data_IF_667178214926
#
_entry.id   IF_667178214926
#
_cell.length_a   1.000
_cell.length_b   1.000
_cell.length_c   1.000
_cell.angle_alpha   90.00
_cell.angle_beta   90.00
_cell.angle_gamma   90.00
#
_symmetry.space_group_name_H-M   'P 1'
#
loop_
_entity.id
_entity.type
_entity.pdbx_description
1 polymer ?
#
# COMPACT_ATOMS: atom_id res chain seq x y z
N UNK A 1 15.99 30.87 -19.49
CA UNK A 1 15.21 29.72 -20.33
C UNK A 1 14.61 28.44 -18.50
N UNK A 2 13.38 28.18 -18.53
CA UNK A 2 12.91 27.55 -17.82
C UNK A 2 13.68 26.47 -17.54
N UNK A 3 14.61 25.37 -16.90
CA UNK A 3 14.99 24.27 -17.09
C UNK A 3 13.65 23.21 -17.28
N UNK A 4 13.48 22.76 -18.01
CA UNK A 4 12.23 21.72 -18.12
C UNK A 4 12.54 20.84 -17.71
N UNK A 5 11.80 20.64 -16.04
CA UNK A 5 12.12 20.02 -14.79
C UNK A 5 12.51 18.25 -15.80
N UNK A 6 13.58 17.25 -15.41
CA UNK A 6 13.36 15.67 -16.44
C UNK A 6 11.87 15.66 -16.01
N UNK A 7 11.60 14.95 -16.83
CA UNK A 7 10.05 14.14 -17.21
C UNK A 7 9.87 13.21 -16.10
N UNK A 8 11.15 12.56 -15.53
CA UNK A 8 11.34 11.20 -14.44
C UNK A 8 11.38 12.15 -13.00
N UNK A 9 11.99 13.35 -13.08
CA UNK A 9 11.43 13.86 -11.34
C UNK A 9 10.60 14.58 -11.45
N UNK A 10 9.31 15.45 -12.75
CA UNK A 10 8.28 15.35 -12.39
C UNK A 10 7.06 14.12 -12.13
N UNK A 11 7.26 13.14 -12.93
CA UNK A 11 6.80 11.76 -11.87
C UNK A 11 6.94 11.34 -10.08
N UNK A 12 8.21 11.60 -10.52
CA UNK A 12 9.38 11.58 -8.69
C UNK A 12 8.23 12.20 -7.95
N UNK A 13 8.05 13.88 -8.06
CA UNK A 13 7.19 14.51 -7.18
C UNK A 13 6.00 14.06 -7.67
N UNK A 14 5.30 13.89 -8.10
CA UNK A 14 4.16 13.33 -8.25
C UNK A 14 3.33 12.77 -7.65
N UNK A 15 4.05 11.44 -8.04
CA UNK A 15 4.06 10.20 -6.60
C UNK A 15 4.32 10.36 -5.01
N UNK A 16 5.34 11.32 -4.97
CA UNK A 16 5.74 11.60 -3.77
C UNK A 16 3.97 12.06 -2.97
N UNK A 17 3.19 12.65 -3.76
CA UNK A 17 2.14 13.89 -3.26
C UNK A 17 1.23 12.81 -3.09
N UNK A 18 1.28 11.71 -4.05
CA UNK A 18 0.01 10.50 -4.23
C UNK A 18 0.26 9.54 -2.99
N UNK A 19 1.70 9.75 -2.99
CA UNK A 19 2.17 8.63 -1.36
C UNK A 19 1.58 9.33 -0.32
N UNK A 20 1.93 10.95 -0.03
CA UNK A 20 1.42 11.42 1.22
C UNK A 20 0.11 11.25 1.17
N UNK A 21 -0.71 11.17 0.51
CA UNK A 21 -2.14 11.41 0.31
C UNK A 21 -2.85 9.82 0.24
N UNK A 22 -1.99 9.08 0.29
CA UNK A 22 -2.12 7.87 0.13
C UNK A 22 -2.28 7.24 1.89
N UNK A 23 -1.03 8.06 2.43
CA UNK A 23 -0.82 7.59 4.00
C UNK A 23 -2.08 8.26 4.76
N UNK A 24 -2.67 9.31 4.43
CA UNK A 24 -3.60 10.08 5.35
C UNK A 24 -4.89 8.55 4.86
N UNK A 25 -5.48 8.57 3.93
CA UNK A 25 -6.06 7.40 3.58
C UNK A 25 -6.38 6.44 4.48
N UNK A 26 -4.65 5.74 4.33
CA UNK A 26 -4.24 4.58 5.04
C UNK A 26 -4.77 4.90 6.60
N UNK A 27 -4.32 5.72 6.98
CA UNK A 27 -4.96 6.14 8.89
C UNK A 27 -6.17 6.13 8.69
N UNK A 28 -7.03 6.86 7.84
CA UNK A 28 -8.65 7.16 7.81
C UNK A 28 -9.29 5.40 7.84
N UNK A 29 -8.05 4.38 7.49
CA UNK A 29 -8.91 3.16 7.71
C UNK A 29 -8.20 2.54 8.60
N UNK A 30 -7.29 3.50 9.75
CA UNK A 30 -6.71 2.10 10.81
C UNK A 30 -6.03 1.77 10.59
N UNK A 31 -4.79 1.30 9.50
CA UNK A 31 -3.93 0.61 8.74
C UNK A 31 -3.31 1.77 9.15
N UNK A 32 -1.62 0.52 9.98
CA UNK A 32 -0.56 1.46 10.02
C UNK A 32 0.68 1.42 9.05
N UNK A 33 1.23 2.32 8.75
CA UNK A 33 2.19 1.88 7.98
C UNK A 33 3.96 1.40 8.18
N UNK A 34 4.05 0.39 8.01
CA UNK A 34 5.25 -0.59 8.53
C UNK A 34 6.40 -0.24 7.48
N UNK A 35 5.89 0.06 6.07
CA UNK A 35 6.86 0.29 5.00
C UNK A 35 6.87 1.15 3.79
N UNK A 36 7.69 2.34 3.18
CA UNK A 36 7.28 2.24 2.07
C UNK A 36 8.47 2.37 0.81
N UNK A 37 8.36 1.67 -0.06
CA UNK A 37 9.28 0.97 -1.02
C UNK A 37 9.45 2.08 -1.69
N UNK A 38 10.51 2.52 -2.25
CA UNK A 38 11.22 3.84 -3.05
C UNK A 38 11.89 3.58 -4.39
N UNK A 39 12.19 2.02 -4.39
CA UNK A 39 12.96 1.54 -4.96
C UNK A 39 12.58 1.73 -6.71
N UNK A 40 11.11 2.29 -6.91
CA UNK A 40 11.21 2.53 -8.19
C UNK A 40 10.05 4.27 -7.71
N UNK A 41 10.04 4.40 -9.09
CA UNK A 41 9.77 5.78 -9.17
C UNK A 41 8.23 5.69 -8.56
N UNK A 42 7.60 5.02 -8.49
CA UNK A 42 5.77 4.54 -8.28
C UNK A 42 6.40 4.13 -6.96
N UNK A 43 6.19 4.61 -5.83
CA UNK A 43 6.35 3.76 -4.51
C UNK A 43 5.23 2.80 -4.41
N UNK A 44 5.47 1.74 -3.06
CA UNK A 44 4.56 0.61 -2.78
C UNK A 44 4.79 1.02 -1.34
N UNK A 45 3.64 1.02 -0.45
CA UNK A 45 3.39 0.76 1.31
C UNK A 45 3.00 -0.18 1.70
N UNK A 46 3.57 -1.00 2.56
CA UNK A 46 3.55 -2.33 3.36
C UNK A 46 2.41 -1.78 4.50
N UNK A 47 1.38 -2.44 4.81
CA UNK A 47 0.98 -1.61 6.26
C UNK A 47 0.30 -2.98 6.91
N UNK A 48 0.65 -2.56 8.22
CA UNK A 48 -0.10 -3.73 8.90
C UNK A 48 -1.57 -3.06 9.35
N UNK A 49 -2.56 -4.40 9.28
CA UNK A 49 -4.07 -4.01 9.76
C UNK A 49 -4.06 -4.15 11.15
N UNK A 50 -3.97 -4.99 12.12
CA UNK A 50 -3.47 -4.84 13.15
C UNK A 50 -4.86 -4.19 14.12
N UNK A 51 -5.74 -3.97 14.39
CA UNK A 51 -6.63 -2.62 14.80
C UNK A 51 -7.99 -2.95 13.88
N UNK A 52 -8.04 -3.30 12.58
CA UNK A 52 -8.91 -2.83 11.82
C UNK A 52 -9.25 -3.88 10.72
N UNK A 53 -9.44 -5.13 11.12
CA UNK A 53 -9.08 -6.54 9.98
C UNK A 53 -10.43 -6.76 9.48
N UNK A 54 -11.59 -5.97 10.16
CA UNK A 54 -12.88 -6.21 9.58
C UNK A 54 -12.93 -4.93 8.52
N UNK A 55 -12.03 -3.87 8.44
CA UNK A 55 -12.22 -3.23 7.32
C UNK A 55 -11.37 -3.89 5.48
N UNK A 56 -9.75 -4.60 6.37
CA UNK A 56 -9.23 -5.28 5.07
C UNK A 56 -10.58 -7.14 4.60
N UNK A 57 -11.01 -7.07 5.37
CA UNK A 57 -12.05 -8.18 4.82
C UNK A 57 -12.78 -7.77 4.10
N UNK A 58 -13.72 -6.68 4.32
CA UNK A 58 -14.74 -6.17 3.67
C UNK A 58 -13.90 -5.60 2.39
N UNK A 59 -12.81 -5.16 2.17
CA UNK A 59 -12.33 -4.63 1.07
C UNK A 59 -11.76 -6.14 0.27
N UNK A 60 -11.51 -7.29 0.71
CA UNK A 60 -11.61 -8.40 0.14
C UNK A 60 -12.54 -9.16 -0.46
N UNK A 61 -13.49 -9.32 0.42
CA UNK A 61 -14.94 -9.50 0.07
C UNK A 61 -15.54 -8.73 -1.20
N UNK A 62 -15.38 -7.49 -1.18
CA UNK A 62 -15.75 -6.75 -1.85
C UNK A 62 -14.55 -6.40 -3.30
N UNK A 63 -14.00 -7.47 -3.59
CA UNK A 63 -13.43 -7.65 -5.03
C UNK A 63 -12.27 -6.19 -4.94
N UNK A 64 -12.22 -5.01 -3.68
CA UNK A 64 -11.45 -4.03 -3.48
C UNK A 64 -9.90 -4.21 -3.57
N UNK A 65 -9.62 -5.74 -2.99
CA UNK A 65 -8.30 -6.02 -2.66
C UNK A 65 -8.05 -7.19 -3.87
N UNK A 66 -6.77 -7.20 -3.97
CA UNK A 66 -6.47 -8.21 -4.57
C UNK A 66 -5.21 -9.17 -4.26
N UNK A 67 -5.45 -10.43 -3.70
CA UNK A 67 -4.77 -11.29 -3.82
C UNK A 67 -3.33 -11.56 -4.37
N UNK A 68 -2.10 -11.44 -3.66
CA UNK A 68 -0.76 -11.49 -4.77
C UNK A 68 0.32 -12.66 -4.17
N UNK A 69 -0.13 -13.38 -3.18
CA UNK A 69 0.83 -14.69 -2.44
C UNK A 69 0.57 -15.29 -1.23
N UNK A 70 0.72 -16.13 -1.08
CA UNK A 70 0.50 -17.06 0.41
C UNK A 70 2.21 -17.50 1.14
N UNK A 71 1.91 -17.70 1.86
CA UNK A 71 3.28 -18.88 2.87
C UNK A 71 3.41 -19.03 3.96
N UNK A 72 4.41 -18.76 4.81
CA UNK A 72 4.11 -19.56 5.84
C UNK A 72 5.25 -18.42 6.40
N UNK A 73 5.16 -18.08 7.88
CA UNK A 73 6.31 -16.31 8.81
C UNK A 73 5.66 -17.56 9.88
N UNK A 74 6.92 -17.56 11.02
CA UNK A 74 6.80 -17.31 12.27
C UNK A 74 6.05 -16.68 13.13
N UNK A 75 5.56 -15.33 12.21
CA UNK A 75 4.95 -14.43 13.05
C UNK A 75 3.56 -14.66 12.77
N UNK A 76 2.97 -15.08 11.57
CA UNK A 76 1.46 -15.37 11.17
C UNK A 76 1.32 -16.37 11.09
N UNK A 77 2.15 -17.67 11.34
CA UNK A 77 1.52 -18.92 10.89
C UNK A 77 1.46 -18.91 9.34
N UNK A 78 0.60 -20.02 8.47
CA UNK A 78 -0.06 -19.50 7.98
C UNK A 78 -0.36 -18.18 7.15
N UNK A 79 -0.03 -17.43 5.68
CA UNK A 79 -0.46 -16.50 5.72
C UNK A 79 -0.69 -16.14 3.96
N UNK A 80 -1.88 -14.95 3.65
CA UNK A 80 -2.32 -14.39 2.59
C UNK A 80 -1.90 -13.12 2.07
N UNK A 81 -0.89 -12.43 1.47
CA UNK A 81 -0.92 -11.45 1.08
C UNK A 81 -2.06 -10.64 -0.09
N UNK A 82 -2.17 -9.75 0.29
CA UNK A 82 -3.77 -9.04 0.12
C UNK A 82 -2.56 -7.48 -0.86
N UNK A 83 -3.67 -6.69 -1.93
CA UNK A 83 -3.37 -5.50 -2.51
C UNK A 83 -4.58 -4.57 -2.52
N UNK A 84 -4.47 -3.24 -2.59
CA UNK A 84 -5.39 -2.12 -2.85
C UNK A 84 -4.53 -1.26 -3.59
N UNK A 85 -5.43 -0.46 -4.25
CA UNK A 85 -4.53 0.91 -4.96
C UNK A 85 -5.48 1.95 -4.28
N UNK A 86 -5.01 2.44 -3.64
CA UNK A 86 -5.51 3.99 -2.76
C UNK A 86 -4.17 5.26 -3.40
N UNK A 87 -5.24 5.65 -3.91
CA UNK A 87 -4.71 7.70 -4.24
C UNK A 87 -3.48 6.87 -5.50
N UNK A 88 -3.85 5.84 -6.37
CA UNK A 88 -2.62 5.24 -7.30
C UNK A 88 -2.01 4.60 -6.84
N UNK A 89 -1.22 4.75 -5.79
CA UNK A 89 -0.17 3.95 -4.54
C UNK A 89 -0.90 2.23 -4.23
N UNK A 90 0.13 1.40 -4.44
CA UNK A 90 0.00 0.05 -4.00
C UNK A 90 0.07 -0.15 -3.10
N UNK A 91 -0.49 -0.43 -1.82
CA UNK A 91 -0.84 -0.78 -0.46
C UNK A 91 -1.20 -2.16 -0.07
N UNK A 92 -0.32 -3.04 0.49
CA UNK A 92 -0.25 -4.45 0.53
C UNK A 92 -0.36 -4.79 2.27
N UNK A 93 -0.67 -5.55 2.65
CA UNK A 93 -0.86 -6.60 3.85
C UNK A 93 -0.76 -8.19 3.60
N UNK A 94 -0.22 -8.36 4.36
CA UNK A 94 -0.56 -9.79 5.01
C UNK A 94 -1.40 -10.14 6.02
N UNK A 95 -2.26 -11.19 5.80
CA UNK A 95 -3.20 -11.74 6.65
C UNK A 95 -3.12 -13.26 6.71
N UNK A 96 -3.12 -13.48 8.28
CA UNK A 96 -3.08 -14.75 8.93
C UNK A 96 -4.91 -15.54 7.75
N UNK A 97 -4.36 -16.89 7.53
CA UNK A 97 -5.73 -17.65 6.89
C UNK A 97 -6.04 -18.42 7.91
#
# INVERSE_FOLDING_TARGET
>A
MARTINRANQMAVKYLRQTQKAIGHINALGFTVLMIDFTKIKPRIKVDIAGNEGVARALIESRKANWYAQGHSEDLGRWKGYYTMIEGIRVWWEAKV
#
